data_IF_399136587717
#
_entry.id   IF_399136587717
#
_cell.length_a   1.000
_cell.length_b   1.000
_cell.length_c   1.000
_cell.angle_alpha   90.00
_cell.angle_beta   90.00
_cell.angle_gamma   90.00
#
_symmetry.space_group_name_H-M   'P 1'
#
loop_
_entity.id
_entity.type
_entity.pdbx_description
1 polymer ?
#
# COMPACT_ATOMS: atom_id res chain seq x y z
N UNK A 1 -15.09 -2.27 1.05
CA UNK A 1 -14.69 -2.72 2.63
C UNK A 1 -13.42 -2.39 2.91
N UNK A 2 -13.09 -2.43 3.99
CA UNK A 2 -11.79 -2.45 4.24
C UNK A 2 -11.58 -2.94 5.68
N UNK A 3 -10.44 -3.11 6.08
CA UNK A 3 -9.78 -3.08 7.44
C UNK A 3 -8.15 -2.76 7.73
N UNK A 4 -7.78 -1.62 8.80
CA UNK A 4 -6.83 -1.23 9.51
C UNK A 4 -5.50 -2.27 9.53
N UNK A 5 -5.24 -3.22 9.02
CA UNK A 5 -4.16 -4.27 9.31
C UNK A 5 -3.15 -3.46 8.18
N UNK A 6 -2.45 -2.99 8.84
CA UNK A 6 -0.98 -2.19 8.56
C UNK A 6 -1.41 -0.72 8.07
N UNK A 7 -2.71 -0.33 7.50
CA UNK A 7 -3.00 1.01 7.39
C UNK A 7 -3.26 0.85 5.25
N UNK A 8 -2.20 0.02 4.76
CA UNK A 8 -2.03 0.24 3.18
C UNK A 8 -3.92 -0.50 2.61
N UNK A 9 -4.44 -0.94 3.62
CA UNK A 9 -5.83 -1.13 2.72
C UNK A 9 -6.86 0.40 3.08
N UNK A 10 -7.04 0.64 4.37
CA UNK A 10 -7.39 1.88 4.21
C UNK A 10 -6.94 2.90 3.31
N UNK A 11 -5.74 3.14 3.12
CA UNK A 11 -5.57 4.40 1.92
C UNK A 11 -6.10 4.01 1.10
N UNK A 12 -6.49 2.22 0.49
CA UNK A 12 -7.33 2.49 -0.87
C UNK A 12 -8.27 2.67 -1.28
N UNK A 13 -9.30 2.11 0.33
CA UNK A 13 -10.37 3.01 0.73
C UNK A 13 -10.71 4.20 0.37
N UNK A 14 -9.71 4.91 1.29
CA UNK A 14 -9.93 6.09 1.18
C UNK A 14 -9.76 6.64 -0.37
N UNK A 15 -8.71 6.00 -0.80
CA UNK A 15 -8.12 6.86 -2.23
C UNK A 15 -9.53 6.43 -3.33
N UNK A 16 -10.02 5.32 -2.68
CA UNK A 16 -11.22 4.70 -3.84
C UNK A 16 -12.98 6.18 -3.71
N UNK A 17 -12.66 5.83 -2.34
CA UNK A 17 -14.13 7.79 -1.87
C UNK A 17 -13.60 8.60 -2.34
N UNK A 18 -12.30 9.22 -2.54
CA UNK A 18 -11.93 10.66 -3.07
C UNK A 18 -11.97 10.62 -4.66
N UNK A 19 -11.71 9.69 -5.47
CA UNK A 19 -11.39 9.59 -6.48
C UNK A 19 -12.50 9.22 -7.21
N UNK A 20 -13.77 8.67 -6.71
CA UNK A 20 -14.98 8.97 -7.06
C UNK A 20 -16.39 10.21 -6.85
N UNK A 21 -15.74 11.16 -5.50
CA UNK A 21 -15.79 12.66 -5.09
C UNK A 21 -15.14 12.88 -6.30
N UNK A 22 -14.01 12.87 -6.83
CA UNK A 22 -13.42 14.23 -7.60
C UNK A 22 -14.33 13.97 -9.25
N UNK A 23 -14.67 12.67 -9.58
CA UNK A 23 -14.96 12.00 -11.02
C UNK A 23 -16.25 12.32 -10.82
N UNK A 24 -17.84 11.96 -9.85
CA UNK A 24 -18.66 11.90 -10.08
C UNK A 24 -19.57 12.75 -9.00
N UNK A 25 -18.66 13.73 -7.92
CA UNK A 25 -19.66 14.55 -7.26
C UNK A 25 -20.36 13.52 -6.29
N UNK A 26 -21.47 14.45 -6.03
CA UNK A 26 -22.51 13.29 -4.97
C UNK A 26 -23.26 12.19 -6.30
N UNK A 27 -23.43 12.53 -7.06
CA UNK A 27 -23.67 11.49 -8.16
C UNK A 27 -23.44 10.02 -7.90
N UNK A 28 -22.54 9.73 -7.17
CA UNK A 28 -22.23 8.12 -6.44
C UNK A 28 -21.91 8.38 -5.40
N UNK A 29 -22.80 7.92 -4.32
CA UNK A 29 -22.25 7.32 -3.03
C UNK A 29 -21.35 6.33 -2.46
N UNK A 30 -20.41 7.20 -1.71
CA UNK A 30 -19.11 5.93 -1.34
C UNK A 30 -19.36 5.58 0.06
N UNK A 31 -19.68 4.62 0.93
CA UNK A 31 -19.55 4.18 2.48
C UNK A 31 -17.91 3.16 2.35
N UNK A 32 -17.34 3.90 3.02
CA UNK A 32 -16.44 2.76 3.69
C UNK A 32 -17.07 2.33 4.64
N UNK A 33 -16.57 0.86 5.36
CA UNK A 33 -17.02 0.13 6.31
C UNK A 33 -15.16 -1.05 6.73
N UNK A 34 -15.07 -0.55 8.00
CA UNK A 34 -13.73 -1.26 8.57
C UNK A 34 -14.48 -2.52 9.00
N UNK A 35 -14.90 -3.47 8.06
CA UNK A 35 -15.62 -4.50 8.41
C UNK A 35 -15.36 -5.92 9.32
N UNK A 36 -14.06 -5.97 9.57
CA UNK A 36 -13.60 -6.40 10.69
C UNK A 36 -13.08 -5.85 12.45
N UNK A 37 -13.36 -4.72 12.42
CA UNK A 37 -13.42 -3.92 13.75
C UNK A 37 -14.56 -3.64 13.92
N UNK A 38 -15.30 -3.14 13.16
CA UNK A 38 -16.48 -2.54 13.01
C UNK A 38 -17.50 -3.75 13.73
N UNK A 39 -16.92 -5.41 12.90
CA UNK A 39 -18.46 -6.22 13.22
C UNK A 39 -18.08 -7.15 14.65
N UNK A 40 -17.05 -6.94 14.88
CA UNK A 40 -16.97 -8.34 16.23
C UNK A 40 -15.54 -7.28 16.78
N UNK A 41 -15.85 -7.84 18.66
CA UNK A 41 -14.64 -7.69 19.37
C UNK A 41 -13.43 -8.69 19.47
N UNK A 42 -14.06 -9.92 18.43
CA UNK A 42 -12.76 -10.90 18.10
C UNK A 42 -12.11 -10.15 16.93
N UNK A 43 -12.75 -9.63 16.10
CA UNK A 43 -12.33 -8.78 14.57
C UNK A 43 -11.28 -7.87 15.61
N UNK A 44 -11.74 -7.15 15.94
CA UNK A 44 -10.58 -6.38 16.41
C UNK A 44 -9.64 -6.43 17.63
N UNK A 45 -9.74 -7.64 18.17
CA UNK A 45 -8.43 -7.74 19.12
C UNK A 45 -7.44 -8.93 17.80
N UNK A 46 -7.64 -9.35 16.36
CA UNK A 46 -6.96 -9.72 15.68
C UNK A 46 -6.18 -9.28 15.12
N UNK A 47 -7.22 -7.72 14.48
CA UNK A 47 -6.27 -6.69 13.93
C UNK A 47 -5.57 -5.90 14.45
N UNK A 48 -6.19 -5.56 15.51
CA UNK A 48 -4.83 -5.02 17.28
C UNK A 48 -3.23 -6.24 17.33
N UNK A 49 -3.71 -7.39 17.16
CA UNK A 49 -2.70 -8.58 17.67
C UNK A 49 -2.05 -8.38 15.81
N UNK A 50 -2.60 -8.20 15.01
CA UNK A 50 -1.69 -8.27 14.06
C UNK A 50 -0.97 -7.22 13.55
N UNK A 51 -1.21 -5.94 14.02
CA UNK A 51 -0.43 -4.25 14.04
C UNK A 51 0.45 -4.64 15.03
N UNK A 52 0.05 -5.41 16.31
CA UNK A 52 1.69 -5.60 17.67
C UNK A 52 2.51 -6.22 16.71
N UNK A 53 2.03 -7.96 16.50
CA UNK A 53 2.89 -8.57 15.74
C UNK A 53 3.92 -7.68 14.76
N UNK A 54 3.34 -7.18 13.98
CA UNK A 54 4.04 -6.20 12.67
C UNK A 54 4.60 -5.21 13.65
N UNK A 55 4.75 -4.62 14.68
CA UNK A 55 5.65 -3.74 15.40
C UNK A 55 6.63 -4.15 16.45
N UNK A 56 6.03 -5.40 16.72
CA UNK A 56 7.18 -6.01 17.81
C UNK A 56 8.36 -6.92 17.14
N UNK A 57 7.37 -7.82 16.20
CA UNK A 57 7.90 -9.48 16.46
C UNK A 57 7.67 -9.97 14.63
N UNK A 58 8.15 -8.86 14.10
CA UNK A 58 7.50 -9.57 12.65
C UNK A 58 7.84 -10.67 11.85
N UNK A 59 8.81 -11.80 12.28
CA UNK A 59 9.05 -13.15 12.19
C UNK A 59 7.63 -13.71 12.34
N UNK A 60 6.83 -13.28 13.12
CA UNK A 60 5.97 -14.19 13.76
C UNK A 60 4.54 -13.68 12.97
N UNK A 61 4.86 -13.45 11.84
CA UNK A 61 3.74 -13.35 10.72
C UNK A 61 3.95 -14.58 9.69
N UNK A 62 4.80 -15.20 9.77
CA UNK A 62 4.80 -16.53 8.81
C UNK A 62 3.86 -17.47 9.37
N UNK A 63 4.12 -17.95 11.09
CA UNK A 63 3.27 -18.98 11.85
C UNK A 63 1.58 -18.46 11.66
N UNK A 64 2.07 -16.90 11.62
CA UNK A 64 0.18 -16.41 11.43
C UNK A 64 -0.28 -16.29 10.35
N UNK A 65 0.62 -16.45 9.14
CA UNK A 65 -0.37 -16.42 7.61
C UNK A 65 -0.15 -17.33 7.32
N UNK A 66 0.08 -18.56 7.57
CA UNK A 66 0.18 -20.46 7.68
C UNK A 66 -1.18 -20.55 8.45
N UNK A 67 -1.63 -20.09 9.47
CA UNK A 67 -2.96 -20.46 10.52
C UNK A 67 -3.97 -19.80 9.58
N UNK A 68 -3.96 -18.35 9.36
CA UNK A 68 -5.19 -17.30 8.95
C UNK A 68 -5.04 -18.45 7.13
N UNK A 69 -4.07 -18.87 6.21
CA UNK A 69 -4.48 -18.94 5.47
C UNK A 69 -5.05 -20.90 5.14
N UNK A 70 -4.42 -21.94 6.23
CA UNK A 70 -5.41 -22.76 6.83
C UNK A 70 -6.35 -23.03 7.31
N UNK A 71 -7.16 -21.92 8.19
CA UNK A 71 -7.97 -21.52 8.56
C UNK A 71 -9.28 -20.90 7.19
N UNK A 72 -8.58 -20.63 6.15
CA UNK A 72 -9.24 -20.05 5.21
C UNK A 72 -10.07 -21.38 4.23
N UNK A 73 -9.31 -22.72 3.90
CA UNK A 73 -9.23 -23.97 3.37
C UNK A 73 -10.79 -24.14 4.74
N UNK A 74 -11.04 -23.89 5.86
CA UNK A 74 -12.24 -24.64 6.55
C UNK A 74 -13.66 -24.13 6.13
N UNK A 75 -13.33 -22.71 6.05
CA UNK A 75 -14.26 -21.87 6.01
C UNK A 75 -14.44 -21.24 4.15
N UNK A 76 -15.31 -22.01 3.42
CA UNK A 76 -15.60 -22.10 1.82
C UNK A 76 -16.54 -21.38 1.53
N UNK A 77 -17.66 -20.43 2.49
CA UNK A 77 -18.53 -19.89 1.67
C UNK A 77 -18.96 -19.21 2.60
N UNK A 78 -19.22 -19.00 3.68
CA UNK A 78 -20.13 -18.16 4.73
C UNK A 78 -19.21 -17.30 5.84
N UNK A 79 -19.52 -15.65 5.79
CA UNK A 79 -19.35 -15.07 7.07
C UNK A 79 -19.25 -15.96 8.42
N UNK A 80 -18.07 -15.60 9.38
CA UNK A 80 -18.23 -16.50 10.28
C UNK A 80 -18.39 -15.41 11.46
N UNK A 81 -17.05 -14.66 11.17
CA UNK A 81 -16.95 -13.13 11.63
C UNK A 81 -17.92 -12.25 11.18
N UNK A 82 -18.55 -11.35 12.16
CA UNK A 82 -19.27 -10.36 11.76
C UNK A 82 -20.80 -10.36 10.72
N UNK A 83 -21.14 -11.59 10.68
CA UNK A 83 -21.95 -11.88 9.80
C UNK A 83 -23.45 -10.86 10.47
N UNK A 84 -23.94 -10.78 11.09
CA UNK A 84 -25.10 -9.90 11.72
C UNK A 84 -24.84 -8.32 11.19
N UNK A 85 -23.64 -7.87 11.52
CA UNK A 85 -23.20 -6.28 11.53
C UNK A 85 -23.42 -5.89 9.90
N UNK A 86 -22.60 -7.36 9.17
CA UNK A 86 -22.45 -7.50 7.77
C UNK A 86 -23.91 -7.43 7.11
N UNK A 87 -24.65 -7.88 7.55
CA UNK A 87 -25.90 -8.16 6.57
C UNK A 87 -26.96 -6.79 7.11
N UNK A 88 -26.86 -6.59 8.34
CA UNK A 88 -27.54 -5.12 8.84
C UNK A 88 -27.09 -4.07 7.90
N UNK A 89 -25.83 -3.75 7.09
CA UNK A 89 -25.24 -3.00 6.76
C UNK A 89 -25.95 -3.36 5.35
N UNK A 90 -25.93 -4.24 4.73
CA UNK A 90 -26.30 -4.42 3.56
C UNK A 90 -27.94 -4.36 2.73
N UNK A 91 -28.52 -4.81 4.37
CA UNK A 91 -29.65 -4.36 4.31
C UNK A 91 -30.44 -2.84 4.03
N UNK A 92 -29.62 -2.21 4.90
CA UNK A 92 -30.12 -0.60 5.45
C UNK A 92 -29.64 0.27 4.19
N UNK A 93 -28.10 -0.13 3.72
CA UNK A 93 -27.90 0.37 2.68
C UNK A 93 -27.82 0.20 1.45
N UNK A 94 -28.33 -0.95 0.64
CA UNK A 94 -28.82 -1.62 -0.56
C UNK A 94 -27.72 -1.35 -1.74
N UNK A 95 -26.79 -1.35 -1.00
CA UNK A 95 -25.15 -1.28 -2.26
C UNK A 95 -25.43 -1.72 -3.61
N UNK A 96 -25.24 -1.02 -4.73
CA UNK A 96 -25.09 -1.62 -6.16
C UNK A 96 -23.63 -2.31 -6.49
N UNK A 97 -22.58 -1.77 -5.57
CA UNK A 97 -21.39 -1.99 -5.88
C UNK A 97 -21.04 -2.85 -4.84
N UNK A 98 -20.31 -4.27 -4.07
CA UNK A 98 -19.30 -4.18 -3.06
C UNK A 98 -17.98 -4.35 -3.27
N UNK A 99 -17.25 -3.47 -3.20
CA UNK A 99 -15.58 -3.66 -3.45
C UNK A 99 -15.26 -3.90 -2.41
N UNK A 100 -14.11 -4.96 -2.04
CA UNK A 100 -13.27 -5.49 -1.37
C UNK A 100 -11.83 -4.87 -1.57
N UNK A 101 -11.22 -4.20 -0.76
CA UNK A 101 -9.79 -3.82 -0.74
C UNK A 101 -8.86 -4.58 0.01
N UNK A 102 -9.50 -5.98 0.81
CA UNK A 102 -8.63 -6.64 1.81
C UNK A 102 -9.08 -8.05 1.32
N UNK A 103 -8.15 -8.84 1.50
CA UNK A 103 -8.08 -10.33 1.35
C UNK A 103 -8.84 -11.07 2.28
N UNK A 104 -8.97 -10.63 3.38
CA UNK A 104 -9.95 -11.49 4.62
C UNK A 104 -11.94 -11.45 3.97
N UNK A 105 -12.24 -9.95 3.20
CA UNK A 105 -13.02 -9.81 3.18
C UNK A 105 -14.22 -9.75 1.70
N UNK A 106 -13.57 -11.11 0.91
CA UNK A 106 -14.13 -11.15 -0.26
C UNK A 106 -15.26 -12.52 -0.17
N UNK A 107 -14.38 -13.58 0.21
CA UNK A 107 -15.03 -14.87 0.46
C UNK A 107 -16.14 -15.12 1.27
N UNK A 108 -17.30 -15.31 1.49
CA UNK A 108 -18.27 -15.18 2.11
C UNK A 108 -19.47 -14.42 1.96
N UNK A 109 -18.45 -13.08 2.14
CA UNK A 109 -19.48 -11.43 2.13
C UNK A 109 -19.72 -11.63 0.65
N UNK A 110 -19.53 -11.42 -0.10
CA UNK A 110 -20.12 -11.85 -1.91
C UNK A 110 -21.09 -12.53 -1.82
N UNK A 111 -21.20 -13.82 -1.11
CA UNK A 111 -22.41 -14.80 -1.56
C UNK A 111 -23.49 -14.17 -0.53
N UNK A 112 -23.17 -13.56 1.00
CA UNK A 112 -24.22 -12.94 1.54
C UNK A 112 -24.63 -11.52 1.09
N UNK A 113 -23.97 -10.84 0.62
CA UNK A 113 -24.70 -9.77 -0.06
C UNK A 113 -26.09 -9.86 -1.62
N UNK A 114 -25.12 -11.00 -2.23
CA UNK A 114 -26.30 -11.56 -2.93
C UNK A 114 -27.48 -12.31 -2.37
N UNK A 115 -27.19 -13.32 -1.18
CA UNK A 115 -28.46 -13.80 -0.75
C UNK A 115 -29.16 -12.67 0.01
N UNK A 116 -29.00 -11.61 0.23
CA UNK A 116 -30.02 -10.30 0.71
C UNK A 116 -30.96 -9.67 -0.30
N UNK A 117 -29.82 -8.89 -1.53
CA UNK A 117 -30.08 -7.90 -2.30
C UNK A 117 -30.81 -9.30 -3.43
N UNK A 118 -30.24 -10.10 -3.76
CA UNK A 118 -30.45 -10.80 -5.04
C UNK A 118 -29.12 -10.54 -5.86
N UNK A 119 -28.80 -11.44 -6.99
CA UNK A 119 -27.60 -11.39 -7.54
C UNK A 119 -27.72 -10.44 -8.61
N UNK A 120 -28.84 -9.83 -9.42
CA UNK A 120 -28.98 -9.23 -10.60
C UNK A 120 -28.99 -7.54 -9.44
N UNK A 121 -29.59 -7.29 -8.26
CA UNK A 121 -29.55 -5.64 -8.34
C UNK A 121 -27.78 -5.99 -7.35
N UNK A 122 -26.77 -6.09 -7.28
CA UNK A 122 -25.74 -6.33 -6.51
C UNK A 122 -24.14 -7.37 -7.42
N UNK A 123 -23.57 -5.76 -7.82
CA UNK A 123 -21.95 -6.60 -7.86
C UNK A 123 -21.22 -6.60 -7.28
N UNK A 124 -20.51 -7.37 -7.01
CA UNK A 124 -18.93 -7.76 -6.27
C UNK A 124 -17.82 -7.72 -7.30
N UNK A 125 -16.85 -6.76 -6.41
CA UNK A 125 -15.24 -6.54 -7.22
C UNK A 125 -14.43 -6.58 -6.15
N UNK A 126 -13.22 -7.07 -6.73
CA UNK A 126 -11.90 -7.28 -5.58
C UNK A 126 -11.01 -6.28 -6.07
N UNK A 127 -10.40 -5.62 -5.59
CA UNK A 127 -9.03 -4.66 -5.78
C UNK A 127 -7.80 -5.14 -4.98
N UNK A 128 -7.51 -6.21 -5.91
CA UNK A 128 -6.00 -7.01 -5.39
C UNK A 128 -4.61 -5.87 -5.43
N UNK A 129 -4.28 -5.56 -4.13
CA UNK A 129 -2.86 -5.03 -4.11
C UNK A 129 -1.40 -5.60 -4.17
N UNK A 130 -1.46 -6.86 -4.00
CA UNK A 130 -0.12 -7.47 -4.56
C UNK A 130 0.50 -7.51 -5.61
N UNK A 131 1.98 -7.29 -5.98
CA UNK A 131 2.46 -6.79 -6.89
C UNK A 131 2.68 -8.31 -7.88
N UNK A 132 2.98 -9.89 -7.01
CA UNK A 132 3.02 -10.94 -7.42
C UNK A 132 2.30 -11.80 -7.01
N UNK A 133 2.92 -13.02 -7.28
CA UNK A 133 2.64 -14.38 -6.93
C UNK A 133 3.21 -15.15 -5.80
N UNK A 134 3.10 -16.09 -5.53
CA UNK A 134 3.82 -16.75 -4.44
C UNK A 134 3.30 -16.79 -3.09
N UNK A 135 4.11 -17.44 -2.11
CA UNK A 135 4.25 -17.26 -0.90
C UNK A 135 4.02 -16.13 0.32
N UNK A 136 3.01 -15.80 1.06
CA UNK A 136 2.21 -14.81 1.04
C UNK A 136 1.60 -13.61 0.17
N UNK A 137 1.00 -14.39 -1.04
CA UNK A 137 -0.20 -14.13 -1.90
C UNK A 137 -1.43 -15.16 -1.03
N UNK A 138 -2.00 -14.51 -0.32
CA UNK A 138 -3.14 -15.04 0.24
C UNK A 138 -4.11 -15.40 -0.39
N UNK A 139 -4.86 -16.62 -0.57
CA UNK A 139 -5.93 -17.52 -1.51
C UNK A 139 -7.37 -16.42 -1.17
N UNK A 140 -7.51 -15.78 0.11
CA UNK A 140 -8.35 -15.19 -0.10
C UNK A 140 -8.69 -13.40 -0.74
N UNK A 141 -7.58 -13.37 -1.83
CA UNK A 141 -7.92 -12.66 -2.48
C UNK A 141 -8.75 -12.88 -3.44
N UNK A 142 -8.66 -14.35 -3.76
CA UNK A 142 -9.54 -14.99 -5.27
C UNK A 142 -10.92 -15.32 -4.62
N UNK A 143 -12.08 -14.91 -5.04
CA UNK A 143 -13.41 -15.29 -5.03
C UNK A 143 -14.10 -15.45 -6.33
N UNK A 144 -14.40 -16.87 -6.57
CA UNK A 144 -14.90 -17.29 -7.99
C UNK A 144 -15.82 -16.57 -8.44
N UNK A 145 -16.32 -16.27 -7.45
CA UNK A 145 -18.10 -15.65 -7.82
C UNK A 145 -17.80 -13.81 -8.22
N UNK A 146 -16.84 -13.38 -8.24
CA UNK A 146 -16.51 -12.09 -8.32
C UNK A 146 -17.02 -11.89 -9.51
N UNK A 147 -17.38 -10.41 -9.91
CA UNK A 147 -17.96 -10.38 -11.08
C UNK A 147 -16.67 -9.67 -11.20
N UNK A 148 -15.64 -8.56 -11.10
CA UNK A 148 -14.70 -7.70 -11.56
C UNK A 148 -13.77 -8.10 -10.42
N UNK A 149 -12.27 -8.74 -10.60
CA UNK A 149 -10.68 -8.70 -10.23
C UNK A 149 -9.98 -7.71 -10.81
N UNK A 150 -9.65 -6.22 -10.12
CA UNK A 150 -8.81 -5.75 -10.43
C UNK A 150 -7.39 -5.88 -9.92
N UNK A 151 -6.56 -6.32 -11.11
CA UNK A 151 -4.98 -6.31 -10.01
C UNK A 151 -4.30 -5.07 -10.64
N UNK A 152 -3.01 -5.31 -9.93
CA UNK A 152 -2.12 -4.35 -9.95
C UNK A 152 -1.19 -4.54 -11.03
N UNK A 153 -0.96 -5.69 -11.16
CA UNK A 153 0.17 -6.25 -11.92
C UNK A 153 -0.05 -7.43 -12.83
N UNK A 154 0.56 -7.75 -14.24
CA UNK A 154 0.48 -8.59 -14.81
C UNK A 154 0.99 -9.99 -13.91
N UNK A 155 1.94 -10.04 -13.52
CA UNK A 155 2.56 -11.07 -12.62
C UNK A 155 1.49 -11.41 -11.55
N UNK A 156 0.95 -11.02 -10.99
CA UNK A 156 -0.41 -10.96 -9.45
C UNK A 156 -1.58 -11.45 -10.61
N UNK A 157 -2.19 -11.08 -11.47
CA UNK A 157 -3.01 -11.78 -12.46
C UNK A 157 -2.87 -13.15 -12.95
N UNK A 158 -1.62 -13.19 -13.56
CA UNK A 158 -1.14 -14.38 -14.04
C UNK A 158 -1.36 -15.56 -13.00
N UNK A 159 -0.58 -15.49 -11.65
CA UNK A 159 -0.42 -16.17 -10.55
C UNK A 159 -2.09 -16.02 -9.92
N UNK A 160 -3.15 -15.31 -9.96
CA UNK A 160 -4.47 -15.76 -9.81
C UNK A 160 -5.29 -16.59 -10.59
N UNK A 161 -4.66 -16.34 -11.78
CA UNK A 161 -5.68 -17.33 -12.72
C UNK A 161 -4.59 -18.61 -12.77
N UNK A 162 -3.38 -18.86 -12.99
CA UNK A 162 -2.83 -20.25 -12.88
C UNK A 162 -3.07 -21.15 -12.04
N UNK A 163 -2.61 -20.52 -10.16
CA UNK A 163 -2.85 -20.69 -9.56
C UNK A 163 -4.37 -21.56 -8.60
N UNK A 164 -4.78 -20.41 -8.95
CA UNK A 164 -6.45 -20.31 -7.93
C UNK A 164 -7.48 -20.41 -9.18
N UNK A 165 -7.03 -20.76 -10.98
CA UNK A 165 -8.47 -20.44 -11.47
C UNK A 165 -9.17 -19.58 -11.57
N UNK A 166 -8.70 -18.33 -11.14
CA UNK A 166 -9.85 -17.44 -11.26
C UNK A 166 -10.21 -17.06 -13.15
N UNK A 167 -11.28 -16.88 -13.63
CA UNK A 167 -11.87 -16.60 -15.01
C UNK A 167 -10.38 -15.35 -15.41
N UNK A 168 -10.01 -15.75 -16.48
CA UNK A 168 -8.88 -14.27 -16.60
C UNK A 168 -9.89 -13.55 -17.40
N UNK A 169 -11.06 -13.69 -17.85
CA UNK A 169 -11.75 -12.41 -18.53
C UNK A 169 -12.93 -12.04 -17.55
N UNK A 170 -12.61 -12.43 -16.02
CA UNK A 170 -13.13 -11.14 -14.67
C UNK A 170 -11.96 -10.27 -14.44
N UNK A 171 -10.67 -10.62 -14.98
CA UNK A 171 -9.62 -9.80 -14.58
C UNK A 171 -8.98 -8.61 -15.36
N UNK A 172 -8.99 -7.85 -14.65
CA UNK A 172 -8.03 -6.31 -15.50
C UNK A 172 -6.78 -5.96 -14.73
N UNK A 173 -6.08 -5.75 -15.37
CA UNK A 173 -4.58 -4.88 -15.09
C UNK A 173 -4.78 -3.63 -14.99
N UNK A 174 -4.58 -2.64 -13.98
CA UNK A 174 -4.46 -1.19 -13.86
C UNK A 174 -3.73 -0.42 -13.20
N UNK A 175 -2.76 -0.86 -12.84
CA UNK A 175 -1.62 -0.79 -11.93
C UNK A 175 -1.62 -0.29 -10.65
N UNK A 176 -1.23 1.32 -10.40
CA UNK A 176 -1.25 1.83 -9.30
C UNK A 176 -2.81 2.59 -8.69
N UNK A 177 -3.50 2.73 -7.63
CA UNK A 177 -4.61 3.18 -7.65
C UNK A 177 -3.95 4.15 -5.93
N UNK A 178 -3.54 5.30 -6.52
CA UNK A 178 -3.63 6.38 -4.75
C UNK A 178 -3.94 7.26 -5.08
N UNK A 179 -4.54 8.23 -3.80
CA UNK A 179 -5.46 9.16 -3.60
C UNK A 179 -4.88 10.39 -4.88
N UNK A 180 -5.60 11.07 -5.18
CA UNK A 180 -5.91 11.89 -6.42
C UNK A 180 -4.71 12.74 -6.14
N UNK A 181 -4.58 13.77 -4.96
CA UNK A 181 -3.51 14.55 -4.80
C UNK A 181 -1.61 14.19 -5.07
N UNK A 182 -1.70 12.73 -5.29
CA UNK A 182 -0.49 12.38 -5.90
C UNK A 182 0.10 12.18 -6.98
N UNK A 183 -1.33 12.43 -7.67
CA UNK A 183 -1.03 12.45 -9.62
C UNK A 183 -1.22 14.01 -9.17
N UNK A 184 -1.61 14.95 -8.73
CA UNK A 184 -1.96 16.30 -8.92
C UNK A 184 -1.16 17.00 -8.45
N UNK A 185 -0.14 16.78 -6.87
CA UNK A 185 0.39 17.99 -6.15
C UNK A 185 2.19 17.62 -6.49
N UNK A 186 2.46 18.22 -7.61
CA UNK A 186 3.55 18.08 -8.14
C UNK A 186 4.62 19.57 -7.71
N UNK A 187 5.70 19.47 -6.97
CA UNK A 187 6.91 20.31 -6.48
C UNK A 187 7.41 20.88 -7.80
N UNK A 188 7.43 22.43 -8.42
CA UNK A 188 8.34 22.97 -9.12
C UNK A 188 9.65 22.54 -8.37
N UNK A 189 10.57 23.25 -9.24
CA UNK A 189 11.85 22.99 -9.10
C UNK A 189 12.25 24.01 -7.60
N UNK A 190 11.63 25.12 -7.75
CA UNK A 190 12.13 26.27 -6.37
C UNK A 190 11.18 25.76 -5.26
N UNK A 191 9.67 25.36 -5.11
CA UNK A 191 9.26 24.72 -4.21
C UNK A 191 9.97 23.41 -3.78
N UNK A 192 10.43 22.68 -4.31
CA UNK A 192 10.94 21.50 -3.90
C UNK A 192 12.57 21.94 -3.00
N UNK A 193 13.16 23.10 -3.42
CA UNK A 193 13.95 23.91 -2.92
C UNK A 193 13.80 24.88 -1.59
N UNK A 194 13.12 25.06 -1.42
CA UNK A 194 12.40 25.29 -0.30
C UNK A 194 11.90 24.48 0.52
N UNK A 195 10.82 23.79 0.20
CA UNK A 195 11.09 22.32 1.18
C UNK A 195 11.56 22.43 1.61
N UNK A 196 12.99 21.88 0.90
CA UNK A 196 14.45 20.97 1.76
C UNK A 196 14.96 21.82 2.22
N UNK A 197 15.24 23.38 2.17
CA UNK A 197 15.94 24.12 2.56
C UNK A 197 15.15 25.01 4.11
N UNK A 198 13.98 25.51 3.61
CA UNK A 198 13.15 25.67 4.90
C UNK A 198 12.35 25.27 5.81
N UNK A 199 11.63 23.90 5.39
CA UNK A 199 10.68 23.13 6.00
C UNK A 199 11.41 22.55 6.51
N UNK A 200 12.38 21.43 5.66
CA UNK A 200 13.25 20.13 6.31
C UNK A 200 14.61 20.47 7.20
N UNK A 201 15.05 22.09 6.78
CA UNK A 201 16.63 22.60 7.18
C UNK A 201 17.82 21.40 6.80
N UNK A 202 17.13 20.87 5.68
CA UNK A 202 18.09 19.90 4.61
C UNK A 202 19.22 20.74 4.05
N UNK A 203 19.92 20.34 3.26
CA UNK A 203 20.90 20.99 2.26
C UNK A 203 19.93 20.55 0.95
N UNK A 204 20.23 21.07 -0.04
CA UNK A 204 19.66 20.95 -1.44
C UNK A 204 20.58 19.99 -2.51
N UNK A 205 21.79 20.20 -2.19
CA UNK A 205 23.01 20.03 -2.98
C UNK A 205 23.68 18.67 -2.44
N UNK A 206 22.64 17.94 -1.26
CA UNK A 206 23.15 16.84 -0.55
C UNK A 206 21.71 15.68 -1.17
N UNK A 207 22.36 14.26 -0.88
CA UNK A 207 21.20 13.30 -1.72
C UNK A 207 20.48 13.38 -0.08
N UNK A 208 19.08 12.85 -0.41
CA UNK A 208 18.57 12.84 0.49
C UNK A 208 17.70 11.08 0.53
N UNK A 209 18.13 10.65 1.86
CA UNK A 209 17.51 9.20 2.05
C UNK A 209 16.66 9.02 2.80
N UNK A 210 15.40 8.96 2.40
CA UNK A 210 13.75 8.62 3.59
C UNK A 210 14.07 7.30 3.78
N UNK A 211 13.67 7.28 5.43
CA UNK A 211 13.39 6.52 6.29
C UNK A 211 12.05 5.90 6.67
N UNK A 212 11.33 5.31 5.99
CA UNK A 212 9.83 5.51 6.19
C UNK A 212 9.63 3.77 6.16
N UNK A 213 9.00 3.91 7.26
CA UNK A 213 8.55 2.24 8.50
C UNK A 213 7.71 2.18 8.65
N UNK A 214 6.23 3.22 7.65
CA UNK A 214 4.81 2.46 7.92
C UNK A 214 4.77 3.38 9.06
N UNK A 215 2.99 3.52 8.97
CA UNK A 215 2.11 4.37 9.99
C UNK A 215 2.43 3.83 11.05
N UNK A 216 2.81 2.87 11.34
CA UNK A 216 2.49 2.18 12.92
C UNK A 216 3.96 2.25 13.42
N UNK A 217 5.20 2.63 12.61
CA UNK A 217 6.75 3.06 12.76
C UNK A 217 7.01 1.63 13.24
N UNK A 218 8.21 0.96 12.34
CA UNK A 218 9.31 -0.08 12.94
C UNK A 218 10.10 0.92 13.78
N UNK A 219 11.02 0.29 14.73
CA UNK A 219 11.65 0.66 15.89
C UNK A 219 13.36 0.66 15.61
N UNK A 220 13.14 0.49 14.20
CA UNK A 220 15.11 -0.09 14.16
C UNK A 220 15.74 1.62 12.74
N UNK A 221 15.23 2.32 13.04
CA UNK A 221 15.86 3.40 12.13
C UNK A 221 17.11 3.78 12.97
N UNK A 222 17.49 3.89 14.16
CA UNK A 222 18.52 4.04 14.99
C UNK A 222 20.00 2.80 14.88
N UNK A 223 19.68 1.76 14.27
CA UNK A 223 20.46 0.74 13.81
C UNK A 223 21.02 1.17 12.24
N UNK A 224 20.29 2.19 11.23
CA UNK A 224 21.06 2.32 10.27
C UNK A 224 21.93 3.71 10.26
N UNK A 225 21.37 4.62 11.16
CA UNK A 225 21.35 6.06 11.43
C UNK A 225 22.87 6.12 11.45
N UNK A 226 23.64 5.19 11.98
CA UNK A 226 25.32 5.08 12.37
C UNK A 226 26.21 4.70 10.58
N UNK A 227 25.40 3.68 9.72
CA UNK A 227 25.69 3.58 8.52
C UNK A 227 25.69 5.12 7.59
N UNK A 228 24.62 5.70 7.55
CA UNK A 228 24.36 7.11 6.74
C UNK A 228 25.31 8.21 6.94
N UNK A 229 25.64 8.51 8.57
CA UNK A 229 26.50 9.52 9.09
C UNK A 229 27.98 9.02 8.79
N UNK A 230 28.66 8.18 7.90
CA UNK A 230 30.12 7.74 7.46
C UNK A 230 29.79 8.72 6.48
N UNK A 231 28.86 8.98 5.66
CA UNK A 231 28.87 9.76 4.34
C UNK A 231 28.17 10.85 4.45
N UNK A 232 27.87 11.63 5.40
CA UNK A 232 27.33 13.09 5.85
C UNK A 232 27.76 13.70 4.96
N UNK A 233 28.45 13.80 3.90
CA UNK A 233 29.41 14.56 2.83
C UNK A 233 28.10 14.59 1.87
N UNK A 234 28.38 13.63 1.68
CA UNK A 234 27.00 13.01 0.50
C UNK A 234 25.68 12.59 0.58
N UNK A 235 25.23 12.41 1.86
CA UNK A 235 23.89 12.03 2.14
C UNK A 235 23.39 12.91 3.40
N UNK A 236 21.94 12.79 3.47
CA UNK A 236 21.57 13.03 4.68
C UNK A 236 20.41 12.70 4.81
N UNK A 237 19.55 12.73 5.69
CA UNK A 237 18.63 11.90 6.13
C UNK A 237 16.92 12.29 6.88
N UNK A 238 16.15 11.90 5.94
CA UNK A 238 14.69 12.07 6.39
C UNK A 238 14.29 11.00 7.22
N UNK A 239 14.03 11.34 8.51
CA UNK A 239 13.13 10.16 9.18
C UNK A 239 11.85 10.14 9.41
N UNK A 240 10.72 9.66 8.98
CA UNK A 240 9.43 9.51 9.64
C UNK A 240 9.13 8.36 10.56
N UNK A 241 8.99 8.57 11.63
CA UNK A 241 8.66 7.36 12.82
C UNK A 241 7.02 7.26 12.85
N UNK A 242 6.02 7.65 12.42
CA UNK A 242 4.74 7.38 12.37
C UNK A 242 3.85 7.62 13.85
N UNK A 243 3.22 6.94 14.08
CA UNK A 243 2.75 6.77 15.60
C UNK A 243 3.73 6.10 16.51
N UNK A 244 4.80 5.95 16.39
CA UNK A 244 5.67 5.38 17.38
C UNK A 244 6.39 6.68 18.04
N UNK A 245 5.92 7.13 19.22
CA UNK A 245 6.80 8.61 20.13
C UNK A 245 7.99 7.78 20.39
N UNK A 246 7.84 6.51 20.94
CA UNK A 246 9.37 6.16 21.44
C UNK A 246 10.43 6.21 20.45
N UNK A 247 10.45 5.54 19.32
CA UNK A 247 11.43 5.63 18.47
C UNK A 247 11.66 7.44 17.99
N UNK A 248 10.48 8.24 18.28
CA UNK A 248 10.79 9.40 17.49
C UNK A 248 11.35 10.07 18.67
N UNK A 249 11.46 10.03 19.66
CA UNK A 249 12.45 10.57 20.79
C UNK A 249 13.63 9.81 21.03
N UNK A 250 13.47 8.68 20.72
CA UNK A 250 14.95 8.31 20.36
C UNK A 250 16.23 8.79 19.29
N UNK A 251 15.42 9.15 18.00
CA UNK A 251 15.74 9.41 17.02
C UNK A 251 16.29 10.77 17.09
N UNK A 252 15.52 11.47 17.76
CA UNK A 252 16.05 13.04 18.23
C UNK A 252 16.98 13.06 19.06
N UNK A 253 16.98 12.61 19.82
CA UNK A 253 18.04 12.40 21.25
C UNK A 253 19.40 11.80 20.35
N UNK A 254 19.60 10.57 19.30
CA UNK A 254 20.39 10.54 18.58
C UNK A 254 20.74 11.53 17.81
N UNK A 255 20.22 12.66 17.21
CA UNK A 255 20.65 13.97 16.27
C UNK A 255 21.33 14.76 17.25
N UNK A 256 20.90 14.99 18.16
CA UNK A 256 21.67 16.27 19.20
C UNK A 256 22.80 15.93 19.49
N UNK A 257 23.13 14.32 19.38
CA UNK A 257 24.43 14.04 19.74
C UNK A 257 25.19 13.65 18.66
N UNK A 258 24.38 13.72 17.26
CA UNK A 258 25.46 13.57 15.99
C UNK A 258 25.18 15.05 14.80
N UNK A 259 25.61 15.92 15.64
CA UNK A 259 25.53 17.42 14.38
C UNK A 259 25.95 17.08 13.13
N UNK A 260 26.77 16.18 13.28
CA UNK A 260 27.52 16.30 11.58
C UNK A 260 26.81 15.43 10.75
N UNK A 261 25.47 14.70 10.90
CA UNK A 261 24.83 14.16 10.17
C UNK A 261 23.40 15.25 10.27
N UNK A 262 23.40 15.94 9.09
CA UNK A 262 21.80 16.29 8.70
C UNK A 262 20.77 15.82 8.47
N UNK A 263 20.10 15.84 9.92
CA UNK A 263 18.56 14.97 9.74
C UNK A 263 17.52 15.84 9.93
N UNK A 264 16.46 15.80 9.04
CA UNK A 264 15.21 15.93 9.63
C UNK A 264 14.16 14.76 10.48
N UNK A 265 13.45 14.87 11.53
CA UNK A 265 12.92 13.76 12.56
C UNK A 265 11.56 14.19 12.33
N UNK A 266 10.65 13.00 11.78
CA UNK A 266 9.35 13.56 12.09
C UNK A 266 7.83 12.27 12.54
N UNK A 267 7.05 12.64 13.18
CA UNK A 267 6.66 12.05 13.91
C UNK A 267 5.32 11.57 12.89
N UNK A 268 4.19 11.22 12.88
CA UNK A 268 2.69 10.93 12.70
C UNK A 268 2.77 12.13 11.49
N UNK A 269 2.82 11.94 9.85
CA UNK A 269 2.54 13.02 9.40
C UNK A 269 1.59 13.06 8.09
N UNK A 270 0.86 13.97 7.29
CA UNK A 270 0.19 13.93 6.10
C UNK A 270 0.59 14.46 4.92
N UNK A 271 2.52 14.36 5.31
CA UNK A 271 3.17 15.08 4.07
C UNK A 271 3.88 13.86 3.19
N UNK A 272 3.47 12.95 3.30
CA UNK A 272 4.26 11.70 2.90
C UNK A 272 4.76 11.81 1.32
N UNK A 273 4.01 12.07 0.39
CA UNK A 273 4.13 12.42 -0.71
C UNK A 273 4.82 13.58 -0.91
N UNK A 274 5.22 14.53 -0.49
CA UNK A 274 6.19 16.07 -0.81
C UNK A 274 7.58 15.41 -0.17
N UNK A 275 7.74 13.97 1.04
CA UNK A 275 8.82 13.49 1.51
C UNK A 275 9.05 13.00 0.60
N UNK A 276 8.80 11.99 -0.49
CA UNK A 276 8.83 11.14 -1.54
C UNK A 276 9.39 11.85 -2.69
N UNK A 277 8.85 13.15 -2.96
CA UNK A 277 9.11 13.83 -4.05
C UNK A 277 10.62 15.00 -4.21
N UNK A 278 10.85 14.89 -2.92
CA UNK A 278 12.38 15.54 -2.34
C UNK A 278 13.51 14.32 -1.98
N UNK A 279 13.04 13.41 -1.93
CA UNK A 279 14.05 11.97 -1.48
C UNK A 279 14.69 11.65 -2.90
N UNK A 280 15.93 11.37 -2.67
CA UNK A 280 16.65 10.60 -3.86
C UNK A 280 16.55 9.00 -3.36
N UNK A 281 16.47 8.56 -2.40
CA UNK A 281 16.23 7.35 -2.15
C UNK A 281 15.18 6.69 -0.80
N UNK A 282 14.47 6.03 -0.77
CA UNK A 282 13.88 5.30 0.12
C UNK A 282 13.88 3.97 0.98
N UNK A 283 13.90 3.87 1.69
CA UNK A 283 14.24 2.66 3.13
C UNK A 283 13.25 2.16 3.73
N UNK A 284 12.21 1.39 2.95
CA UNK A 284 11.01 0.96 3.36
C UNK A 284 11.13 -0.67 3.74
N UNK A 285 9.85 -1.23 4.14
CA UNK A 285 9.73 -2.61 5.05
C UNK A 285 9.02 -3.35 3.66
N UNK A 286 8.24 -2.40 2.97
CA UNK A 286 7.72 -3.23 1.46
C UNK A 286 6.32 -2.95 1.35
N UNK A 287 5.82 -2.25 2.59
CA UNK A 287 3.98 -2.11 2.45
C UNK A 287 3.56 -1.39 0.87
N UNK A 288 2.59 -2.33 0.06
CA UNK A 288 2.53 -1.94 -0.94
C UNK A 288 2.46 -0.43 -1.61
N UNK A 289 1.72 0.29 -0.91
CA UNK A 289 1.09 1.34 -0.83
C UNK A 289 2.48 2.60 -0.68
N UNK A 290 3.61 2.09 0.02
CA UNK A 290 4.77 3.18 -0.15
C UNK A 290 5.26 2.85 -1.23
N UNK A 291 5.08 1.37 -1.67
CA UNK A 291 5.87 1.44 -2.79
C UNK A 291 5.70 1.23 -3.84
N UNK A 292 3.92 1.61 -4.00
CA UNK A 292 3.58 2.51 -5.26
C UNK A 292 4.02 4.01 -5.35
N UNK A 293 3.42 4.79 -4.50
CA UNK A 293 4.39 6.45 -4.02
C UNK A 293 5.83 6.56 -4.41
N UNK A 294 6.82 5.73 -4.12
CA UNK A 294 7.89 5.61 -4.55
C UNK A 294 8.27 4.86 -5.95
N UNK A 295 7.33 4.39 -6.48
CA UNK A 295 7.80 4.37 -7.93
C UNK A 295 6.68 5.50 -8.94
N UNK A 296 5.66 6.11 -7.98
CA UNK A 296 5.54 6.88 -9.42
C UNK A 296 6.15 8.28 -8.99
N UNK A 297 6.81 8.54 -7.97
CA UNK A 297 7.53 9.47 -7.80
C UNK A 297 8.65 9.16 -8.11
N UNK A 298 9.24 8.09 -8.79
CA UNK A 298 10.87 7.56 -9.63
C UNK A 298 11.59 7.80 -8.09
N UNK A 299 11.57 7.08 -6.94
CA UNK A 299 12.47 7.03 -5.68
C UNK A 299 12.55 5.96 -5.58
N UNK A 300 13.89 5.16 -5.70
CA UNK A 300 14.47 3.92 -5.81
C UNK A 300 14.23 3.61 -4.43
N UNK A 301 14.14 2.30 -4.22
CA UNK A 301 13.75 1.73 -2.92
C UNK A 301 14.95 0.77 -2.54
N UNK A 302 15.84 0.67 -1.37
CA UNK A 302 15.78 -0.13 -0.32
C UNK A 302 14.47 -0.70 0.33
N UNK A 303 15.20 -2.18 0.53
CA UNK A 303 13.51 -3.09 0.85
C UNK A 303 14.39 -3.21 2.77
N UNK A 304 13.89 -2.66 3.86
CA UNK A 304 14.40 -2.62 4.81
C UNK A 304 14.07 -4.34 5.99
N UNK A 305 14.67 -4.99 5.66
CA UNK A 305 14.80 -6.35 5.99
C UNK A 305 14.92 -7.05 7.55
N UNK A 306 15.72 -5.57 8.39
CA UNK A 306 16.00 -5.82 9.83
C UNK A 306 14.87 -6.43 10.36
N UNK A 307 15.18 -7.34 11.12
CA UNK A 307 13.76 -7.96 12.37
C UNK A 307 13.06 -9.01 11.11
N UNK A 308 13.71 -9.15 10.12
CA UNK A 308 12.41 -10.16 9.23
C UNK A 308 11.74 -8.78 8.43
N UNK A 309 10.59 -9.99 7.42
CA UNK A 309 10.52 -9.59 6.18
C UNK A 309 9.13 -10.39 5.74
N UNK A 310 7.82 -9.75 6.17
CA UNK A 310 6.67 -10.58 6.43
C UNK A 310 6.15 -11.34 5.44
N UNK A 311 5.35 -12.49 4.79
CA UNK A 311 5.29 -12.86 3.37
C UNK A 311 4.70 -12.09 2.44
N UNK A 312 3.81 -11.13 2.61
CA UNK A 312 3.18 -10.18 1.95
C UNK A 312 4.50 -9.09 0.82
N UNK A 313 4.86 -8.30 2.17
CA UNK A 313 6.68 -8.04 2.14
C UNK A 313 7.49 -8.16 1.16
N UNK A 314 7.65 -9.93 1.48
CA UNK A 314 8.34 -10.27 -0.01
C UNK A 314 7.49 -10.65 -1.10
N UNK A 315 6.76 -10.31 -1.40
CA UNK A 315 6.10 -10.82 -2.58
C UNK A 315 6.37 -9.14 -3.42
N UNK A 316 6.04 -8.52 -2.50
CA UNK A 316 6.57 -6.62 -2.96
C UNK A 316 8.18 -6.12 -3.32
N UNK A 317 8.99 -6.86 -2.52
CA UNK A 317 10.42 -7.32 -2.75
C UNK A 317 11.29 -7.71 -3.82
N UNK A 318 10.08 -9.35 -3.80
CA UNK A 318 10.47 -9.76 -5.27
C UNK A 318 10.33 -9.42 -6.41
N UNK A 319 9.00 -8.49 -6.58
CA UNK A 319 8.66 -7.78 -7.81
C UNK A 319 9.80 -7.09 -7.79
N UNK A 320 10.18 -5.95 -7.32
CA UNK A 320 11.10 -4.78 -7.46
C UNK A 320 12.47 -5.19 -7.48
N UNK A 321 13.13 -6.49 -7.00
CA UNK A 321 14.28 -6.74 -7.33
C UNK A 321 14.98 -7.97 -8.42
N UNK A 322 13.35 -7.89 -9.64
CA UNK A 322 13.93 -8.88 -10.64
C UNK A 322 14.57 -8.16 -11.14
N UNK A 323 14.70 -6.95 -11.58
CA UNK A 323 15.84 -5.93 -12.91
C UNK A 323 16.77 -5.70 -12.15
N UNK A 324 16.91 -6.03 -11.14
CA UNK A 324 18.06 -4.98 -10.18
C UNK A 324 17.46 -3.74 -9.57
N UNK A 325 16.52 -3.18 -9.75
CA UNK A 325 15.88 -2.08 -9.70
C UNK A 325 15.66 -1.39 -8.63
N UNK A 326 15.58 -2.51 -7.75
CA UNK A 326 15.94 -1.82 -6.39
C UNK A 326 16.60 -2.59 -5.47
N UNK A 327 17.07 -2.33 -4.07
CA UNK A 327 18.20 -3.48 -2.95
C UNK A 327 17.70 -3.30 -1.72
N UNK A 328 18.11 -4.35 -0.98
CA UNK A 328 17.37 -5.43 0.18
C UNK A 328 18.62 -5.15 1.14
N UNK A 329 18.40 -4.90 2.39
CA UNK A 329 19.31 -4.50 3.38
C UNK A 329 18.64 -5.85 4.52
N UNK A 330 19.31 -6.63 5.67
CA UNK A 330 19.23 -7.43 6.49
C UNK A 330 20.19 -7.26 7.52
N UNK A 331 20.96 -5.95 7.54
CA UNK A 331 21.64 -5.81 8.75
C UNK A 331 22.21 -4.43 8.09
N UNK A 332 22.71 -3.50 9.19
CA UNK A 332 23.27 -2.30 9.20
C UNK A 332 24.96 -1.89 7.89
N UNK A 333 25.21 -3.34 8.05
CA UNK A 333 26.63 -3.09 7.02
C UNK A 333 26.73 -3.68 6.12
N UNK A 334 24.97 -4.22 5.18
CA UNK A 334 24.14 -3.85 3.92
C UNK A 334 23.88 -2.21 3.48
N UNK A 335 23.63 -1.54 4.64
CA UNK A 335 23.55 -0.32 4.03
C UNK A 335 24.73 0.56 4.05
N UNK A 336 25.79 0.05 4.31
CA UNK A 336 26.96 0.80 4.73
C UNK A 336 27.88 0.66 3.67
N UNK A 337 27.91 -1.00 2.85
CA UNK A 337 28.57 -1.35 1.54
C UNK A 337 27.97 -0.65 0.43
N UNK A 338 26.09 -0.35 0.27
CA UNK A 338 25.61 0.14 -0.90
C UNK A 338 26.09 1.38 -1.09
N UNK A 339 26.12 2.14 0.61
CA UNK A 339 26.43 3.45 0.43
C UNK A 339 28.25 3.79 0.03
N UNK A 340 28.63 3.23 0.74
CA UNK A 340 30.56 3.34 0.16
C UNK A 340 30.42 3.03 -1.13
N UNK A 341 29.87 2.05 -1.98
CA UNK A 341 29.68 1.70 -3.38
C UNK A 341 29.16 3.05 -4.39
N UNK A 342 28.34 3.66 -3.71
CA UNK A 342 27.94 4.64 -4.64
C UNK A 342 28.60 5.85 -4.54
N UNK A 343 28.66 6.50 -3.11
CA UNK A 343 30.24 7.46 -3.06
C UNK A 343 31.66 6.97 -3.95
N UNK A 344 31.84 6.36 -3.61
CA UNK A 344 33.03 6.00 -4.71
C UNK A 344 32.74 6.04 -6.43
N UNK A 345 31.32 4.72 -6.61
CA UNK A 345 30.99 5.00 -8.34
C UNK A 345 29.43 5.65 -8.19
N UNK A 346 29.33 6.88 -8.37
CA UNK A 346 27.78 7.52 -8.51
C UNK A 346 27.40 6.69 -9.53
N UNK A 347 27.86 6.27 -10.72
CA UNK A 347 27.07 5.73 -11.47
C UNK A 347 26.28 4.79 -11.62
N UNK A 348 26.46 3.80 -10.32
CA UNK A 348 26.03 2.89 -9.81
C UNK A 348 25.00 3.50 -9.42
N UNK A 349 24.31 4.42 -8.60
CA UNK A 349 23.29 5.06 -7.73
C UNK A 349 22.21 5.79 -9.24
N UNK A 350 22.64 6.29 -10.46
CA UNK A 350 22.26 6.72 -11.26
C UNK A 350 22.08 5.44 -12.08
N UNK A 351 22.12 4.36 -12.24
CA UNK A 351 22.18 2.69 -12.89
C UNK A 351 20.72 2.30 -12.02
N UNK A 352 20.90 2.35 -10.68
CA UNK A 352 19.71 2.15 -9.61
C UNK A 352 18.85 2.77 -10.27
N UNK A 353 18.57 4.22 -10.16
CA UNK A 353 17.87 5.44 -10.53
C UNK A 353 16.90 5.03 -11.53
N UNK A 354 17.78 5.19 -13.16
CA UNK A 354 17.49 4.49 -14.40
C UNK A 354 16.48 3.16 -14.29
N UNK A 355 16.80 2.05 -13.89
CA UNK A 355 16.07 0.67 -13.86
C UNK A 355 15.00 0.89 -12.79
N UNK A 356 14.84 1.86 -12.05
CA UNK A 356 13.39 1.87 -11.29
C UNK A 356 12.56 2.88 -11.95
N UNK A 357 13.02 3.64 -12.80
CA UNK A 357 12.51 4.28 -13.19
C UNK A 357 11.91 3.60 -14.53
N UNK A 358 12.38 2.51 -14.94
CA UNK A 358 12.02 2.07 -16.28
C UNK A 358 10.73 1.05 -15.68
N UNK A 359 10.78 0.39 -14.57
CA UNK A 359 9.55 0.02 -13.78
C UNK A 359 8.17 0.50 -13.54
N UNK A 360 8.45 2.04 -13.91
CA UNK A 360 6.78 2.86 -14.04
C UNK A 360 6.09 1.98 -15.00
N UNK A 361 4.62 1.97 -14.05
CA UNK A 361 3.40 1.50 -14.49
C UNK A 361 2.94 2.80 -15.05
N UNK A 362 2.00 2.81 -16.19
CA UNK A 362 0.66 3.98 -16.56
C UNK A 362 0.07 3.75 -15.92
N UNK A 363 0.04 4.48 -14.94
CA UNK A 363 -1.82 4.21 -13.38
C UNK A 363 -2.01 5.18 -14.64
N UNK A 364 -3.49 4.42 -14.30
CA UNK A 364 -5.25 5.06 -14.78
C UNK A 364 -6.12 4.54 -13.96
N UNK A 365 -6.15 6.21 -12.67
CA UNK A 365 -6.87 5.82 -11.58
C UNK A 365 -8.04 6.07 -11.80
N UNK A 366 -8.79 6.85 -13.07
CA UNK A 366 -9.94 7.33 -13.31
C UNK A 366 -10.74 6.02 -13.98
N UNK A 367 -9.29 5.32 -14.77
CA UNK A 367 -9.83 3.92 -15.11
C UNK A 367 -10.71 2.80 -14.12
N UNK A 368 -10.22 2.50 -13.23
CA UNK A 368 -10.63 2.09 -11.94
C UNK A 368 -11.82 2.26 -11.35
N UNK A 369 -12.18 3.85 -11.50
CA UNK A 369 -13.58 4.57 -11.26
C UNK A 369 -14.64 3.91 -12.18
N UNK A 370 -14.16 4.50 -13.27
CA UNK A 370 -14.78 4.02 -14.79
C UNK A 370 -15.32 2.56 -14.47
N UNK A 371 -14.32 1.63 -14.62
CA UNK A 371 -14.90 0.12 -14.65
C UNK A 371 -15.59 -0.15 -13.28
N UNK A 372 -15.15 0.19 -11.93
CA UNK A 372 -16.39 -0.07 -11.02
C UNK A 372 -17.66 0.53 -11.07
N UNK A 373 -17.65 1.79 -11.73
CA UNK A 373 -19.00 2.37 -11.22
C UNK A 373 -20.19 2.10 -13.03
N UNK A 374 -19.13 1.76 -13.73
CA UNK A 374 -19.76 1.15 -15.34
C UNK A 374 -20.58 -0.62 -14.45
N UNK A 375 -19.59 -1.11 -13.93
CA UNK A 375 -20.33 -2.25 -12.85
C UNK A 375 -21.20 -2.10 -11.80
N UNK A 376 -21.28 -1.11 -11.34
CA UNK A 376 -22.55 -0.93 -10.36
C UNK A 376 -23.93 -0.51 -10.90
N UNK A 377 -23.47 0.26 -12.16
CA UNK A 377 -24.22 0.37 -13.30
C UNK A 377 -25.48 -0.40 -13.92
N UNK A 378 -24.86 -1.69 -14.01
CA UNK A 378 -25.09 -3.18 -14.63
C UNK A 378 -26.03 -3.77 -13.12
N UNK A 379 -26.43 -3.03 -12.01
CA UNK A 379 -26.71 -3.74 -11.55
C UNK A 379 -28.11 -2.76 -11.08
N UNK A 380 -28.34 -2.02 -11.48
CA UNK A 380 -29.43 -0.98 -11.59
C UNK A 380 -30.36 -1.49 -13.29
N UNK A 381 -32.01 -1.41 -12.98
CA UNK A 381 -33.06 -1.75 -14.03
C UNK A 381 -32.56 -0.82 -14.83
N UNK A 382 -32.83 -1.12 -16.37
CA UNK A 382 -32.39 -0.10 -17.52
C UNK A 382 -32.93 1.13 -17.56
N UNK A 383 -34.28 1.23 -16.86
CA UNK A 383 -34.91 2.41 -16.54
C UNK A 383 -34.24 3.46 -15.68
N UNK A 384 -33.78 3.02 -14.95
CA UNK A 384 -32.78 3.72 -14.09
C UNK A 384 -31.63 4.07 -14.43
N UNK A 385 -30.96 3.44 -15.01
CA UNK A 385 -29.31 3.64 -15.62
C UNK A 385 -29.14 4.99 -16.15
N UNK A 386 -28.01 6.65 -15.67
CA UNK A 386 -27.97 7.62 -15.63
C UNK A 386 -27.29 7.39 -17.12
N UNK A 387 -27.27 8.18 -18.19
CA UNK A 387 -26.81 8.26 -19.54
C UNK A 387 -25.38 8.22 -18.42
N UNK A 388 -23.95 7.39 -18.66
CA UNK A 388 -23.00 7.78 -18.58
C UNK A 388 -22.19 9.02 -19.13
N UNK A 389 -21.98 10.06 -18.06
CA UNK A 389 -21.03 11.16 -19.29
C UNK A 389 -19.57 10.80 -19.24
N UNK A 390 -19.49 10.24 -20.59
CA UNK A 390 -18.04 10.02 -20.88
C UNK A 390 -16.96 11.54 -20.84
N UNK A 391 -16.95 11.62 -19.86
CA UNK A 391 -16.11 12.76 -19.45
C UNK A 391 -14.66 12.39 -20.64
N UNK A 392 -14.70 13.07 -21.74
CA UNK A 392 -13.55 13.44 -22.46
C UNK A 392 -11.97 13.68 -21.90
N UNK A 393 -10.97 13.18 -22.74
CA UNK A 393 -10.00 13.00 -22.40
C UNK A 393 -9.02 14.31 -22.14
#
# INVERSE_FOLDING_TARGET
MTSSTGGGHDARAVAFRRWVRKIYGWEVEVRVESMLEDSSRIGRFGVAFYNFIQKCAPWLHHPYFVLVEGLSYLNRSRVTLGRRYYSEVIRNYKPHLVLSVHDCLNRGYFQEARAILGKENVRCATYCSEYAGGYGYSRNWVEPSVDLYISRTRTAKNYAVTRYKLDPEKIIVRGHFLVPRIYEEKLSAFERHRFITERLGLRSDRKIIFLATGGTGANNHLSLLPAIKQYSETFQVLVVCGRNNEAFMKVRNWKRNNPDLRCHVEGYCNEMHLFMQVSDLVITRGGTTTCSEALHYECPIIFNGLGGVMPQEKLTAKYFLQDESAEIISKPADLERLLMEWNRFPERFRDLKRRFRNMRFKDRPSEVIYDLVDLAHDALPERERPALKVVGE
#
